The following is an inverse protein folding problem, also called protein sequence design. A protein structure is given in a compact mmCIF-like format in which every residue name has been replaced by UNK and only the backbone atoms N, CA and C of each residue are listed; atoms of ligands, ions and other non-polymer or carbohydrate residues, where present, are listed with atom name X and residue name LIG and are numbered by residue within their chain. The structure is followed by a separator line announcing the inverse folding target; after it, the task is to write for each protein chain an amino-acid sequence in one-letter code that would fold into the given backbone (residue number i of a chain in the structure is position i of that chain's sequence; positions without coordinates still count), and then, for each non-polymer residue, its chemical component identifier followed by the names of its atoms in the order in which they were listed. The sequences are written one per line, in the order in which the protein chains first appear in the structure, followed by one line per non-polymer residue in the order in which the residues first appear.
data_IF_052770298970
#
_entry.id   IF_052770298970
#
_cell.length_a   1.000
_cell.length_b   1.000
_cell.length_c   1.000
_cell.angle_alpha   90.00
_cell.angle_beta   90.00
_cell.angle_gamma   90.00
#
_symmetry.space_group_name_H-M   'P 1'
#
loop_
_entity.id
_entity.type
_entity.pdbx_description
1 polymer ?
#
# COMPACT_ATOMS: atom_id res chain seq x y z
N UNK A 1 23.84 -45.07 -45.22
CA UNK A 1 23.46 -43.59 -44.32
C UNK A 1 24.30 -43.09 -43.62
N UNK A 2 24.69 -41.53 -44.13
CA UNK A 2 25.55 -40.41 -43.75
C UNK A 2 24.49 -39.86 -42.45
N UNK A 3 25.37 -40.48 -41.66
CA UNK A 3 24.67 -39.48 -40.20
C UNK A 3 25.51 -37.81 -40.03
N UNK A 4 24.99 -36.72 -40.19
CA UNK A 4 25.43 -35.31 -40.25
C UNK A 4 26.05 -35.03 -38.69
N UNK A 5 26.90 -34.57 -38.74
CA UNK A 5 27.63 -34.68 -37.94
C UNK A 5 27.72 -32.92 -37.64
N UNK A 6 26.65 -32.46 -36.63
CA UNK A 6 26.47 -30.93 -36.39
C UNK A 6 27.95 -30.68 -36.17
N UNK A 7 28.12 -28.88 -36.80
CA UNK A 7 29.46 -28.23 -36.47
C UNK A 7 29.62 -28.28 -34.48
N UNK A 8 30.47 -28.45 -34.02
CA UNK A 8 30.68 -28.35 -32.54
C UNK A 8 30.27 -27.28 -31.83
N UNK A 9 30.42 -26.00 -32.64
CA UNK A 9 30.40 -24.65 -32.25
C UNK A 9 28.59 -24.09 -32.38
N UNK A 10 28.09 -24.80 -32.99
CA UNK A 10 26.18 -24.71 -33.02
C UNK A 10 25.69 -25.40 -31.72
N UNK A 11 26.63 -26.97 -31.35
CA UNK A 11 26.01 -27.69 -30.67
C UNK A 11 26.26 -26.83 -29.12
N UNK A 12 27.27 -26.30 -28.57
CA UNK A 12 27.80 -25.59 -27.83
C UNK A 12 26.67 -24.40 -27.46
N UNK A 13 26.25 -23.81 -28.70
CA UNK A 13 25.33 -22.59 -28.62
C UNK A 13 23.80 -23.27 -28.39
N UNK A 14 23.40 -24.12 -28.76
CA UNK A 14 22.34 -24.72 -28.18
C UNK A 14 22.05 -25.08 -26.62
N UNK A 15 23.11 -26.12 -26.16
CA UNK A 15 23.35 -26.16 -25.62
C UNK A 15 23.54 -25.29 -23.97
N UNK A 16 23.73 -23.89 -24.37
CA UNK A 16 24.03 -22.69 -23.17
C UNK A 16 22.39 -22.14 -23.46
N UNK A 17 21.93 -22.00 -24.73
CA UNK A 17 20.36 -21.89 -25.00
C UNK A 17 19.60 -22.53 -23.83
N UNK A 18 19.66 -23.47 -24.60
CA UNK A 18 18.82 -24.65 -23.51
C UNK A 18 19.13 -24.46 -22.17
N UNK A 19 20.12 -24.31 -21.35
CA UNK A 19 20.75 -24.18 -20.10
C UNK A 19 19.71 -22.81 -19.84
N UNK A 20 20.41 -21.77 -20.86
CA UNK A 20 19.74 -20.29 -20.11
C UNK A 20 18.25 -20.73 -19.97
N UNK A 21 17.43 -20.85 -20.63
CA UNK A 21 16.17 -21.30 -20.57
C UNK A 21 15.61 -22.08 -19.97
N UNK A 22 16.23 -23.36 -19.12
CA UNK A 22 16.29 -23.96 -17.83
C UNK A 22 16.51 -23.00 -16.52
N UNK A 23 17.30 -22.22 -17.06
CA UNK A 23 17.48 -21.24 -15.50
C UNK A 23 16.68 -20.37 -15.42
N UNK A 24 16.13 -19.85 -16.50
CA UNK A 24 15.07 -18.93 -16.22
C UNK A 24 13.57 -19.87 -16.33
N UNK A 25 13.44 -20.73 -16.01
CA UNK A 25 12.29 -21.58 -15.72
C UNK A 25 12.07 -22.07 -14.52
N UNK A 26 13.67 -22.10 -13.81
CA UNK A 26 13.81 -22.35 -12.51
C UNK A 26 13.27 -21.63 -11.29
N UNK A 27 13.53 -20.21 -11.82
CA UNK A 27 13.16 -19.21 -10.98
C UNK A 27 11.32 -18.45 -10.59
N UNK A 28 10.90 -19.43 -11.85
CA UNK A 28 9.43 -19.29 -11.54
C UNK A 28 9.09 -20.91 -10.77
N UNK A 29 9.45 -21.23 -9.75
CA UNK A 29 9.54 -22.41 -8.96
C UNK A 29 8.34 -21.64 -7.60
N UNK A 30 7.85 -21.38 -7.82
CA UNK A 30 6.74 -21.26 -6.85
C UNK A 30 7.14 -20.43 -5.30
N UNK A 31 6.74 -19.88 -4.85
CA UNK A 31 6.34 -19.30 -3.12
C UNK A 31 5.60 -20.56 -3.12
N UNK A 32 5.81 -21.89 -2.58
CA UNK A 32 5.46 -23.02 -2.43
C UNK A 32 4.48 -22.68 -0.90
N UNK A 33 4.17 -21.34 -0.15
CA UNK A 33 3.71 -21.22 1.11
C UNK A 33 2.53 -21.96 0.98
N UNK A 34 1.71 -22.44 1.75
CA UNK A 34 0.43 -23.43 1.77
C UNK A 34 -0.53 -21.88 2.18
N UNK A 35 -1.57 -21.91 1.37
CA UNK A 35 -2.80 -21.01 1.66
C UNK A 35 -3.21 -21.62 3.54
N UNK A 36 -3.54 -19.85 4.30
CA UNK A 36 -3.60 -19.87 5.19
C UNK A 36 -5.07 -18.89 5.92
N UNK A 37 -5.18 -19.05 7.15
CA UNK A 37 -6.12 -18.23 7.58
C UNK A 37 -5.65 -18.42 8.76
N UNK A 38 -5.07 -17.15 9.78
CA UNK A 38 -4.51 -16.54 10.81
C UNK A 38 -5.92 -16.28 11.65
N UNK A 39 -6.26 -16.68 12.47
CA UNK A 39 -7.27 -16.41 13.55
C UNK A 39 -6.89 -15.35 14.85
N UNK A 40 -7.82 -14.25 15.15
CA UNK A 40 -7.03 -13.35 15.86
C UNK A 40 -6.82 -13.89 17.58
N UNK A 41 -6.93 -15.25 17.73
CA UNK A 41 -6.85 -16.25 18.69
C UNK A 41 -4.95 -16.81 18.45
N UNK A 42 -4.58 -15.89 17.56
CA UNK A 42 -2.98 -16.77 16.91
C UNK A 42 -2.87 -17.88 16.37
N UNK A 43 -4.36 -18.70 16.15
CA UNK A 43 -4.17 -20.23 15.78
C UNK A 43 -4.16 -19.49 14.02
N UNK A 44 -3.66 -20.78 13.83
CA UNK A 44 -3.15 -20.28 11.85
C UNK A 44 -3.36 -21.77 11.52
N UNK A 45 -4.23 -21.95 10.42
CA UNK A 45 -4.52 -22.90 9.90
C UNK A 45 -4.63 -23.29 8.54
N UNK A 46 -3.83 -23.71 8.08
CA UNK A 46 -3.61 -24.32 6.91
C UNK A 46 -4.67 -25.35 6.23
N UNK A 47 -4.63 -24.97 5.26
CA UNK A 47 -5.62 -25.81 4.10
C UNK A 47 -5.88 -24.87 2.63
N UNK A 48 -5.92 -26.32 1.74
CA UNK A 48 -5.86 -25.58 0.09
C UNK A 48 -7.17 -25.46 -0.18
N UNK A 49 -8.77 -25.58 0.38
CA UNK A 49 -9.48 -24.83 -0.17
C UNK A 49 -10.10 -24.31 1.24
N UNK A 50 -9.82 -22.83 0.49
CA UNK A 50 -9.78 -21.39 1.39
C UNK A 50 -10.73 -20.69 0.51
N UNK A 51 -12.23 -20.60 1.09
CA UNK A 51 -13.18 -19.54 0.50
C UNK A 51 -13.92 -18.37 0.89
N UNK A 52 -13.60 -17.18 0.28
CA UNK A 52 -14.23 -16.15 0.79
C UNK A 52 -15.58 -16.12 0.31
N UNK A 53 -16.62 -15.74 1.19
CA UNK A 53 -18.35 -15.44 1.01
C UNK A 53 -18.59 -14.10 1.38
N UNK A 54 -18.73 -13.35 0.80
CA UNK A 54 -19.30 -12.09 0.33
C UNK A 54 -20.81 -12.14 0.51
N UNK A 55 -21.45 -11.91 1.33
CA UNK A 55 -23.26 -11.92 1.52
C UNK A 55 -23.45 -10.36 1.59
N UNK A 56 -24.44 -10.42 0.97
CA UNK A 56 -24.91 -8.66 1.05
C UNK A 56 -25.74 -8.24 1.95
N UNK A 57 -26.49 -9.47 2.35
CA UNK A 57 -27.14 -8.59 3.70
C UNK A 57 -27.01 -9.43 5.27
N UNK A 58 -26.56 -10.66 5.05
CA UNK A 58 -25.47 -11.70 5.88
C UNK A 58 -24.31 -11.30 6.31
N UNK A 59 -23.72 -11.68 7.44
CA UNK A 59 -22.36 -11.46 8.00
C UNK A 59 -21.43 -12.31 6.58
N UNK A 60 -20.22 -11.68 6.27
CA UNK A 60 -19.58 -12.43 5.12
C UNK A 60 -18.88 -13.42 6.19
N UNK A 61 -17.88 -14.90 5.64
CA UNK A 61 -17.22 -15.49 6.33
C UNK A 61 -16.20 -16.18 5.46
N UNK A 62 -15.66 -17.16 5.70
CA UNK A 62 -14.81 -17.79 5.30
C UNK A 62 -15.05 -19.33 5.24
N UNK A 63 -15.07 -20.25 4.55
CA UNK A 63 -14.46 -22.02 4.55
C UNK A 63 -13.74 -22.12 4.27
N UNK A 64 -13.08 -22.92 5.31
CA UNK A 64 -11.91 -23.86 5.52
C UNK A 64 -11.69 -24.99 5.80
N UNK A 65 -11.56 -25.65 4.83
CA UNK A 65 -11.22 -27.23 4.87
C UNK A 65 -13.05 -27.31 5.10
N UNK A 66 -13.58 -26.81 5.17
CA UNK A 66 -15.54 -27.16 5.01
C UNK A 66 -15.81 -26.75 6.46
N UNK A 67 -14.95 -25.92 7.18
CA UNK A 67 -15.46 -25.19 8.27
C UNK A 67 -15.43 -23.61 8.31
N UNK A 68 -16.99 -23.27 8.92
CA UNK A 68 -17.33 -21.90 8.55
C UNK A 68 -16.68 -20.84 9.66
N UNK A 69 -15.37 -19.90 9.53
CA UNK A 69 -14.99 -19.10 10.22
C UNK A 69 -15.63 -17.89 10.28
N UNK A 70 -16.46 -16.83 10.78
CA UNK A 70 -16.96 -15.65 10.70
C UNK A 70 -15.65 -14.48 10.45
N UNK A 71 -15.92 -14.04 9.73
CA UNK A 71 -14.67 -12.66 9.12
C UNK A 71 -14.03 -12.02 10.07
N UNK A 72 -14.65 -11.49 11.38
CA UNK A 72 -14.82 -11.27 12.45
C UNK A 72 -13.71 -11.42 13.17
N UNK A 73 -13.28 -13.01 13.06
CA UNK A 73 -12.39 -13.53 13.74
C UNK A 73 -11.04 -14.03 12.94
N UNK A 74 -10.93 -13.78 11.83
CA UNK A 74 -9.71 -13.36 10.94
C UNK A 74 -9.21 -12.52 10.83
N UNK A 75 -8.27 -12.49 11.14
CA UNK A 75 -6.69 -11.34 11.44
C UNK A 75 -6.08 -11.29 10.11
N UNK A 76 -5.77 -12.58 9.44
CA UNK A 76 -5.00 -12.18 8.72
C UNK A 76 -5.01 -13.95 7.54
N UNK A 77 -5.27 -13.84 6.04
CA UNK A 77 -5.15 -14.66 4.75
C UNK A 77 -4.22 -14.96 3.91
N UNK A 78 -3.88 -15.95 3.44
CA UNK A 78 -3.30 -15.94 2.54
C UNK A 78 -4.06 -16.74 1.39
N UNK A 79 -4.52 -16.62 0.37
CA UNK A 79 -4.94 -17.20 -0.82
C UNK A 79 -3.99 -17.23 -1.86
N UNK A 80 -2.94 -18.14 -2.64
CA UNK A 80 -2.64 -18.15 -3.98
C UNK A 80 -1.39 -17.42 -3.08
N UNK A 81 -1.08 -16.29 -3.83
CA UNK A 81 0.41 -15.03 -3.95
C UNK A 81 -0.35 -13.74 -2.95
N UNK A 82 -1.57 -13.82 -2.55
CA UNK A 82 -2.58 -12.85 -2.17
C UNK A 82 -2.26 -12.77 -0.42
N UNK A 83 -1.80 -12.14 0.42
CA UNK A 83 -2.03 -12.02 1.68
C UNK A 83 -3.04 -10.91 2.49
N UNK A 84 -3.74 -10.82 2.95
CA UNK A 84 -4.63 -9.77 3.13
C UNK A 84 -4.74 -10.12 5.03
N UNK A 85 -4.81 -8.68 5.70
CA UNK A 85 -5.04 -8.03 6.83
C UNK A 85 -6.52 -7.65 7.31
N UNK A 86 -6.89 -8.28 8.37
CA UNK A 86 -8.18 -7.76 8.82
C UNK A 86 -7.60 -6.30 9.41
N UNK A 87 -8.67 -5.03 8.73
CA UNK A 87 -8.96 -4.21 9.25
C UNK A 87 -9.66 -3.56 10.65
N UNK A 88 -10.04 -4.21 11.53
CA UNK A 88 -11.28 -4.31 12.50
C UNK A 88 -10.82 -3.73 13.41
N UNK A 89 -9.48 -4.02 13.62
CA UNK A 89 -8.93 -2.81 14.71
C UNK A 89 -8.26 -1.72 14.91
N UNK A 90 -8.61 -1.03 13.24
CA UNK A 90 -7.97 0.16 13.00
C UNK A 90 -9.74 0.91 12.57
N UNK A 91 -10.97 0.64 12.60
CA UNK A 91 -11.98 0.98 12.25
C UNK A 91 -13.05 1.27 13.72
N UNK A 92 -13.13 2.74 13.88
CA UNK A 92 -14.54 2.77 15.15
C UNK A 92 -15.24 1.77 15.46
N UNK A 93 -16.06 1.40 14.61
CA UNK A 93 -16.85 0.40 14.25
C UNK A 93 -17.00 -1.45 14.06
N UNK A 94 -15.42 -1.43 14.62
CA UNK A 94 -14.95 -2.72 14.56
C UNK A 94 -15.22 -3.56 13.55
N UNK A 95 -15.49 -2.62 11.95
CA UNK A 95 -16.17 -3.42 10.76
C UNK A 95 -14.93 -3.88 10.33
N UNK A 96 -15.61 -5.41 10.11
CA UNK A 96 -14.55 -6.32 9.54
C UNK A 96 -14.15 -6.12 7.77
N UNK A 97 -13.18 -5.71 7.23
CA UNK A 97 -12.56 -5.71 6.22
C UNK A 97 -10.97 -5.92 5.92
N UNK A 98 -10.67 -6.63 4.77
CA UNK A 98 -9.47 -6.64 4.63
C UNK A 98 -8.36 -5.72 4.04
N UNK A 99 -7.11 -5.26 4.08
CA UNK A 99 -6.07 -4.63 2.84
C UNK A 99 -5.12 -5.62 2.82
N UNK A 100 -5.19 -5.23 1.61
CA UNK A 100 -4.20 -6.41 0.70
C UNK A 100 -2.56 -5.83 1.31
N UNK A 101 -1.87 -7.05 1.15
CA UNK A 101 -0.41 -6.75 1.21
C UNK A 101 0.35 -6.22 0.12
N UNK A 102 0.94 -5.01 0.04
CA UNK A 102 1.96 -4.34 -0.82
C UNK A 102 3.51 -5.12 -0.47
N UNK A 103 3.67 -4.93 0.55
CA UNK A 103 5.37 -5.28 1.20
C UNK A 103 5.52 -6.39 2.09
N UNK A 104 6.40 -7.37 2.13
CA UNK A 104 6.95 -9.03 2.95
C UNK A 104 7.94 -8.74 3.50
N UNK A 105 7.72 -8.97 4.54
CA UNK A 105 9.09 -9.26 5.56
C UNK A 105 8.85 -9.19 7.48
N UNK A 106 10.07 -8.48 8.00
CA UNK A 106 9.90 -8.11 9.36
C UNK A 106 8.55 -7.02 9.34
N UNK A 107 8.55 -6.03 9.02
CA UNK A 107 7.49 -5.32 8.95
C UNK A 107 6.55 -5.79 7.41
N UNK A 108 5.21 -5.86 7.43
CA UNK A 108 4.25 -6.24 6.39
C UNK A 108 3.64 -4.55 5.85
N UNK A 109 3.50 -3.81 5.36
CA UNK A 109 3.00 -3.40 4.66
C UNK A 109 1.49 -3.70 3.79
N UNK A 110 0.54 -2.95 4.08
CA UNK A 110 -0.82 -3.05 3.94
C UNK A 110 -1.79 -1.98 3.59
N UNK A 111 -2.49 -2.27 2.27
CA UNK A 111 -3.42 -0.90 1.37
C UNK A 111 -4.99 -1.04 2.26
N UNK A 112 -5.30 -0.03 2.99
CA UNK A 112 -6.48 -0.13 4.18
C UNK A 112 -7.74 0.36 3.59
N UNK A 113 -7.10 0.56 2.35
CA UNK A 113 -8.72 0.84 1.66
C UNK A 113 -8.98 0.01 0.48
N UNK A 114 -9.51 -0.90 0.00
CA UNK A 114 -10.74 -1.84 -0.71
C UNK A 114 -11.66 -2.11 -0.45
N UNK A 115 -12.85 -1.17 -0.94
CA UNK A 115 -14.59 -1.05 -0.85
C UNK A 115 -13.83 -1.49 -2.51
N UNK A 116 -13.12 -1.52 -3.17
CA UNK A 116 -13.22 -1.77 -4.77
C UNK A 116 -11.93 -3.05 -4.98
N UNK A 117 -12.13 -4.02 -5.75
CA UNK A 117 -11.31 -4.87 -6.41
C UNK A 117 -10.74 -3.63 -7.60
N UNK A 118 -9.47 -3.29 -7.07
CA UNK A 118 -8.41 -2.94 -7.91
C UNK A 118 -7.37 -3.54 -7.88
N UNK A 119 -7.82 -4.47 -9.52
CA UNK A 119 -6.87 -5.77 -9.64
C UNK A 119 -5.90 -4.62 -10.88
N UNK A 120 -5.00 -3.38 -10.47
CA UNK A 120 -4.65 -2.81 -11.68
C UNK A 120 -3.45 -2.41 -10.75
N UNK A 121 -1.71 -2.79 -11.17
CA UNK A 121 -0.65 -2.09 -11.51
C UNK A 121 -0.53 -1.12 -12.34
N UNK A 122 -0.03 0.36 -12.50
CA UNK A 122 1.35 0.78 -11.76
C UNK A 122 0.64 2.00 -11.47
N UNK A 123 2.14 2.65 -10.60
CA UNK A 123 2.30 4.50 -10.32
C UNK A 123 1.33 5.18 -9.74
N UNK A 124 -0.17 4.88 -9.58
CA UNK A 124 -0.82 5.74 -9.31
C UNK A 124 -1.85 5.10 -8.08
N UNK A 125 -1.29 4.47 -7.67
CA UNK A 125 -2.31 3.42 -6.79
C UNK A 125 -1.82 3.47 -4.97
N UNK A 126 -1.09 3.62 -4.40
CA UNK A 126 -0.87 3.40 -3.32
C UNK A 126 -2.36 4.57 -1.99
N UNK A 127 -3.25 5.51 -3.06
CA UNK A 127 -3.86 6.07 -2.52
C UNK A 127 -3.16 7.26 -1.69
N UNK A 128 -4.07 8.42 -0.76
CA UNK A 128 -3.67 9.01 -0.08
C UNK A 128 -2.87 7.90 1.04
N UNK A 129 -1.95 8.89 1.83
CA UNK A 129 -1.24 8.07 2.71
C UNK A 129 -2.10 7.71 3.92
N UNK A 130 -3.07 7.97 4.46
CA UNK A 130 -4.51 7.96 4.95
C UNK A 130 -4.63 6.75 5.26
N UNK A 131 -4.58 6.09 3.71
CA UNK A 131 -4.82 4.65 3.73
C UNK A 131 -3.52 3.58 3.78
N UNK A 132 -2.63 3.85 4.85
CA UNK A 132 -1.71 2.70 5.04
C UNK A 132 -1.90 2.21 6.19
N UNK A 133 -1.69 1.23 5.90
CA UNK A 133 -1.49 0.44 7.74
C UNK A 133 -0.11 -0.70 7.57
N UNK A 134 0.25 -1.38 8.91
CA UNK A 134 1.46 -2.23 8.53
C UNK A 134 1.51 -2.73 10.35
N UNK A 135 2.23 -4.14 9.94
CA UNK A 135 2.36 -4.63 11.16
C UNK A 135 3.75 -4.96 11.25
N UNK A 136 4.45 -5.36 12.63
CA UNK A 136 5.52 -6.10 12.88
C UNK A 136 5.66 -7.65 12.94
N UNK A 137 6.35 -8.46 12.50
CA UNK A 137 6.05 -9.73 12.59
C UNK A 137 4.85 -10.42 12.50
N UNK A 138 4.22 -10.06 11.86
CA UNK A 138 2.48 -10.57 12.07
C UNK A 138 1.87 -10.36 13.38
N UNK A 139 2.25 -9.07 13.95
CA UNK A 139 1.40 -8.45 15.03
C UNK A 139 -0.19 -7.97 14.50
N UNK A 140 -0.64 -7.28 15.50
CA UNK A 140 -1.28 -6.57 15.33
C UNK A 140 -1.31 -5.06 14.04
N UNK A 141 -2.18 -5.04 13.54
CA UNK A 141 -2.26 -4.09 12.15
C UNK A 141 -2.30 -2.56 12.91
N UNK A 142 -1.40 -1.46 13.17
CA UNK A 142 -1.29 -0.20 13.28
C UNK A 142 -1.24 0.46 11.87
N UNK A 143 -1.80 1.76 11.91
CA UNK A 143 -2.11 2.96 10.96
C UNK A 143 -0.54 3.38 10.59
N UNK A 144 -0.19 3.29 9.44
CA UNK A 144 1.53 3.78 9.13
C UNK A 144 1.31 5.88 9.29
N UNK A 145 1.00 5.63 10.43
CA UNK A 145 1.53 7.40 10.59
C UNK A 145 3.17 7.74 11.16
N UNK A 146 3.29 8.88 11.78
CA UNK A 146 4.63 9.09 11.96
C UNK A 146 4.67 8.82 13.53
N UNK A 147 3.96 9.10 14.39
CA UNK A 147 4.28 7.75 15.96
C UNK A 147 4.61 6.77 15.70
N UNK A 148 3.31 5.94 14.76
CA UNK A 148 3.83 4.55 14.99
C UNK A 148 4.80 4.40 13.98
N UNK A 149 5.00 4.80 13.06
CA UNK A 149 6.36 4.48 12.16
C UNK A 149 7.52 4.83 13.29
N UNK A 150 7.72 5.73 13.85
CA UNK A 150 8.54 6.22 14.41
C UNK A 150 8.88 5.18 15.90
N UNK A 151 8.04 4.80 16.47
CA UNK A 151 8.30 3.90 17.47
C UNK A 151 8.63 2.49 17.40
N UNK A 152 8.19 1.96 16.08
CA UNK A 152 8.36 0.62 16.21
C UNK A 152 9.32 0.22 15.03
N UNK A 153 10.11 1.47 14.03
CA UNK A 153 11.48 1.47 13.41
C UNK A 153 12.41 2.41 14.02
N UNK A 154 12.58 2.49 15.27
CA UNK A 154 13.30 3.24 15.84
C UNK A 154 14.99 2.76 15.79
N UNK A 155 14.47 0.73 16.11
CA UNK A 155 16.22 0.55 15.81
C UNK A 155 16.66 0.38 14.38
N UNK A 156 16.30 1.03 13.62
CA UNK A 156 16.69 0.63 12.45
C UNK A 156 16.87 2.08 11.52
N UNK A 157 18.33 2.68 11.54
CA UNK A 157 18.57 4.27 11.33
C UNK A 157 17.83 4.59 9.83
N UNK A 158 18.35 3.66 9.00
CA UNK A 158 18.09 4.04 7.45
C UNK A 158 16.26 4.36 7.56
N UNK A 159 15.57 3.39 7.78
CA UNK A 159 14.25 3.09 8.11
C UNK A 159 13.46 4.60 8.95
N UNK A 160 14.12 4.79 9.84
CA UNK A 160 14.33 6.45 10.68
C UNK A 160 14.74 7.78 9.57
N UNK A 161 15.38 7.48 8.68
CA UNK A 161 15.62 8.53 7.90
C UNK A 161 14.67 8.69 7.01
N UNK A 162 13.82 7.94 6.31
CA UNK A 162 12.60 7.73 5.57
C UNK A 162 11.05 8.30 6.22
N UNK A 163 11.15 7.54 7.95
CA UNK A 163 10.30 7.98 8.46
C UNK A 163 10.51 9.79 8.97
N UNK A 164 11.29 10.29 9.12
CA UNK A 164 12.20 11.85 8.86
C UNK A 164 11.47 13.09 7.85
N UNK A 165 11.86 12.18 6.50
CA UNK A 165 11.22 13.06 5.44
C UNK A 165 10.11 12.63 5.30
N UNK A 166 9.19 11.83 5.17
CA UNK A 166 7.35 11.33 5.75
C UNK A 166 7.44 12.78 6.41
N UNK A 167 7.63 12.29 8.02
CA UNK A 167 7.17 13.68 8.45
C UNK A 167 7.58 14.83 8.17
N UNK A 168 8.58 15.46 7.36
CA UNK A 168 9.12 16.80 6.76
C UNK A 168 7.97 17.32 6.01
N UNK A 169 7.44 15.76 5.01
CA UNK A 169 6.40 16.67 3.81
C UNK A 169 4.79 16.59 4.51
N UNK A 170 4.58 15.97 5.55
CA UNK A 170 3.89 16.14 6.39
C UNK A 170 3.43 17.51 6.91
N UNK A 171 4.27 17.86 7.48
CA UNK A 171 4.44 19.85 7.93
C UNK A 171 4.48 20.21 6.59
N UNK A 172 4.96 20.01 5.38
CA UNK A 172 4.96 20.47 4.56
C UNK A 172 3.56 20.96 4.00
N UNK A 173 2.86 19.88 3.82
CA UNK A 173 1.32 19.68 2.89
C UNK A 173 0.33 20.51 4.01
N UNK A 174 0.97 20.07 5.39
CA UNK A 174 -0.12 21.46 6.31
C UNK A 174 0.57 22.86 5.89
N UNK A 175 1.49 22.95 5.99
CA UNK A 175 1.61 24.58 5.30
C UNK A 175 1.32 24.52 4.25
N UNK A 176 1.14 24.11 3.45
CA UNK A 176 0.59 24.41 1.96
C UNK A 176 -0.94 24.33 2.09
N UNK A 177 -1.79 23.75 3.00
CA UNK A 177 -2.85 23.60 2.87
C UNK A 177 -3.51 24.90 3.89
N UNK A 178 -2.59 25.50 4.79
CA UNK A 178 -3.16 26.62 5.39
C UNK A 178 -2.47 28.21 4.45
N UNK A 179 -1.69 27.80 3.47
CA UNK A 179 -1.27 28.55 2.70
C UNK A 179 -2.65 28.68 1.46
N UNK A 180 -2.81 27.66 1.44
CA UNK A 180 -4.29 27.46 0.40
C UNK A 180 -5.52 28.38 0.67
N UNK A 181 -5.68 27.69 2.25
CA UNK A 181 -7.14 28.38 2.78
C UNK A 181 -6.78 30.08 2.89
N UNK A 182 -5.54 30.31 3.42
CA UNK A 182 -5.68 31.98 3.63
C UNK A 182 -5.56 32.86 2.38
N UNK A 183 -5.05 32.32 1.21
CA UNK A 183 -5.18 32.70 0.22
C UNK A 183 -6.45 32.51 -0.23
N UNK A 184 -7.32 31.26 -0.72
CA UNK A 184 -8.54 31.32 -0.94
C UNK A 184 -9.38 32.06 -0.14
N UNK A 185 -9.40 32.18 0.90
CA UNK A 185 -10.26 33.56 1.56
C UNK A 185 -10.11 35.06 1.50
N UNK A 186 -8.97 35.46 1.43
CA UNK A 186 -8.37 36.62 0.99
C UNK A 186 -8.92 36.49 -0.78
N UNK A 187 -8.71 36.00 -1.86
CA UNK A 187 -9.22 36.02 -2.80
C UNK A 187 -11.03 35.78 -3.08
N UNK A 188 -11.77 35.74 -2.07
CA UNK A 188 -13.34 35.49 -2.05
C UNK A 188 -13.84 36.57 -1.42
N UNK A 189 -12.84 36.84 -0.49
CA UNK A 189 -12.75 38.47 0.36
C UNK A 189 -12.73 39.85 -0.89
N UNK A 190 -11.92 40.08 -1.71
CA UNK A 190 -11.86 40.46 -2.78
C UNK A 190 -12.57 40.45 -4.27
N UNK A 191 -13.32 39.07 -4.04
CA UNK A 191 -14.31 38.73 -5.68
C UNK A 191 -15.56 39.53 -4.67
N UNK A 192 -16.08 39.57 -3.37
CA UNK A 192 -16.60 40.43 -2.73
C UNK A 192 -16.75 41.64 -2.65
N UNK A 193 -15.66 42.05 -2.63
CA UNK A 193 -15.20 43.64 -2.34
C UNK A 193 -15.85 44.35 -3.73
N UNK A 194 -15.06 43.34 -5.12
CA UNK A 194 -15.17 44.30 -5.98
C UNK A 194 -16.89 43.42 -6.96
N UNK A 195 -17.63 42.62 -6.25
CA UNK A 195 -19.15 42.58 -6.43
C UNK A 195 -19.57 43.40 -6.16
N UNK A 196 -19.08 44.46 -4.85
CA UNK A 196 -19.78 45.83 -4.64
C UNK A 196 -19.05 47.16 -4.94
N UNK A 197 -18.55 46.87 -5.78
CA UNK A 197 -18.14 48.25 -6.58
C UNK A 197 -16.48 48.84 -6.29
N UNK A 198 -16.10 47.55 -5.39
CA UNK A 198 -14.75 47.79 -5.23
C UNK A 198 -13.50 47.40 -6.57
N UNK A 199 -12.25 48.40 -6.78
CA UNK A 199 -11.42 47.52 -7.90
C UNK A 199 -10.36 46.67 -6.92
N UNK A 200 -10.20 45.49 -7.35
CA UNK A 200 -9.11 44.29 -6.78
C UNK A 200 -7.58 43.96 -7.52
N UNK A 201 -6.54 44.10 -8.02
CA UNK A 201 -5.78 43.35 -8.84
C UNK A 201 -5.11 42.43 -7.53
N UNK A 202 -5.23 42.06 -6.94
CA UNK A 202 -5.45 41.00 -6.18
C UNK A 202 -6.02 39.08 -6.10
N UNK A 203 -6.63 39.20 -7.01
CA UNK A 203 -7.67 38.21 -7.03
C UNK A 203 -7.43 37.19 -8.00
N UNK A 204 -6.42 37.44 -9.00
CA UNK A 204 -6.25 36.89 -9.66
C UNK A 204 -4.42 35.82 -9.29
N UNK A 205 -3.60 36.81 -8.60
CA UNK A 205 -2.91 36.11 -7.47
C UNK A 205 -3.13 35.07 -6.53
N UNK A 206 -3.83 35.97 -6.13
CA UNK A 206 -4.62 35.36 -4.88
C UNK A 206 -5.20 33.65 -4.86
N UNK A 207 -6.08 33.23 -6.24
CA UNK A 207 -6.34 32.24 -6.39
C UNK A 207 -5.22 31.53 -6.72
N UNK A 208 -4.19 32.27 -7.91
CA UNK A 208 -3.21 31.53 -8.22
C UNK A 208 -1.98 30.64 -7.30
N UNK A 209 -1.86 30.94 -6.61
CA UNK A 209 -1.06 30.77 -4.57
C UNK A 209 -2.09 29.94 -4.63
N UNK A 210 -3.52 30.05 -3.86
CA UNK A 210 -4.28 29.17 -3.34
C UNK A 210 -4.39 27.82 -4.14
N UNK A 211 -4.63 27.73 -5.57
CA UNK A 211 -4.83 26.85 -6.25
C UNK A 211 -3.18 26.42 -6.31
N UNK A 212 -2.45 27.12 -6.51
CA UNK A 212 -0.89 25.85 -7.07
C UNK A 212 -0.39 25.10 -5.22
N UNK A 213 -0.63 25.89 -3.87
CA UNK A 213 -0.54 25.29 -2.93
C UNK A 213 -1.17 24.32 -2.84
N UNK A 214 -2.49 24.01 -3.08
CA UNK A 214 -3.26 22.77 -2.99
C UNK A 214 -2.82 21.75 -4.29
N UNK A 215 -2.57 22.30 -4.95
CA UNK A 215 -2.18 21.10 -6.04
C UNK A 215 -0.66 20.43 -5.33
N UNK A 216 0.14 21.25 -4.91
CA UNK A 216 1.36 20.59 -4.30
C UNK A 216 0.80 19.77 -3.36
N UNK A 217 0.00 20.78 -2.30
CA UNK A 217 -0.41 19.64 -1.00
C UNK A 217 -0.73 18.51 -1.36
N UNK A 218 -1.40 18.23 -2.62
CA UNK A 218 -2.54 16.53 -3.16
C UNK A 218 -1.14 16.15 -3.92
N UNK A 219 -0.10 16.50 -4.28
CA UNK A 219 0.77 15.77 -5.12
C UNK A 219 1.21 15.01 -3.00
N UNK A 220 1.73 16.22 -2.70
CA UNK A 220 2.56 15.08 -1.56
C UNK A 220 1.92 14.39 -0.90
N UNK A 221 0.76 14.07 -0.52
CA UNK A 221 -0.47 13.35 -0.22
C UNK A 221 -0.28 12.00 -0.49
N UNK A 222 -0.56 12.14 -1.91
CA UNK A 222 -1.02 11.10 -2.86
C UNK A 222 0.60 10.13 -3.74
N UNK A 223 1.44 11.10 -3.86
CA UNK A 223 3.06 10.52 -4.44
C UNK A 223 3.77 10.54 -3.25
N UNK A 224 3.99 11.58 -2.84
CA UNK A 224 5.40 11.98 -2.19
C UNK A 224 5.30 10.53 -1.10
N UNK A 225 4.36 11.04 -0.21
CA UNK A 225 4.37 10.78 1.46
C UNK A 225 4.39 8.91 1.25
N UNK A 226 3.79 8.49 0.31
CA UNK A 226 3.24 6.71 0.36
C UNK A 226 4.69 6.21 0.04
N UNK A 227 5.53 6.80 -1.10
CA UNK A 227 6.48 6.32 -1.07
C UNK A 227 7.40 6.49 -0.23
N UNK A 228 7.35 7.64 0.77
CA UNK A 228 8.39 7.66 1.70
C UNK A 228 7.97 6.26 3.02
N UNK A 229 6.66 6.41 3.08
CA UNK A 229 6.36 5.12 3.93
C UNK A 229 6.93 3.57 3.72
N UNK A 230 6.61 3.21 2.24
CA UNK A 230 7.38 2.42 1.98
C UNK A 230 8.30 2.28 1.86
N UNK A 231 9.33 3.30 1.51
CA UNK A 231 11.03 3.09 1.51
C UNK A 231 11.48 2.80 3.04
N UNK A 232 10.69 3.01 4.09
CA UNK A 232 10.84 3.17 5.48
C UNK A 232 11.01 1.74 6.17
N UNK A 233 9.65 1.06 5.35
CA UNK A 233 9.15 -0.23 5.56
C UNK A 233 10.48 -1.17 4.76
N UNK A 234 10.57 -1.28 3.41
CA UNK A 234 11.90 -1.78 2.75
C UNK A 234 12.84 -2.09 3.85
N UNK A 235 13.57 -0.26 4.06
CA UNK A 235 14.78 -0.30 4.65
C UNK A 235 15.04 -1.12 6.05
N UNK A 236 13.59 -1.58 7.04
CA UNK A 236 13.48 -2.30 8.20
C UNK A 236 13.82 -3.21 7.74
N UNK A 237 13.05 -4.17 6.51
CA UNK A 237 13.20 -5.30 6.01
C UNK A 237 14.76 -6.12 5.97
N UNK A 238 15.48 -4.78 5.58
CA UNK A 238 17.06 -5.18 5.46
C UNK A 238 17.10 -5.47 6.80
#
# INVERSE_FOLDING_TARGET
MRTATFNPVVKAYIMAYVAFSCLALAGIAQDATPNYVKLFSGEMIQSQDIRYHRELLKKSYFTVGGVRYEQRDIAYYKIGSEVKANKRELTIFKLSSFAPRIESGKANLFLGMSNYNYEYADAWLFGPKSRLCFNIEGGTLMKANFNNLRKNLAENMEAMRYTRQYHNSNVMEYALYTISGIAGAYAFIAVVDVAFGGESKFIAPALGISLLAAVVALHLDRQVQPKKIKLAIISYNK
#
